data_IF_219600451173
#
_entry.id   IF_219600451173
#
_cell.length_a   1.000
_cell.length_b   1.000
_cell.length_c   1.000
_cell.angle_alpha   90.00
_cell.angle_beta   90.00
_cell.angle_gamma   90.00
#
_symmetry.space_group_name_H-M   'P 1'
#
loop_
_entity.id
_entity.type
_entity.pdbx_description
1 polymer ?
#
# COMPACT_ATOMS: atom_id res chain seq x y z
N UNK A 1 6.82 0.08 13.04
CA UNK A 1 5.94 0.47 12.24
C UNK A 1 4.55 0.96 13.09
N UNK A 2 4.05 1.35 12.58
CA UNK A 2 2.89 2.28 13.18
C UNK A 2 1.61 2.17 12.13
N UNK A 3 0.28 2.49 12.63
CA UNK A 3 -0.96 2.66 12.26
C UNK A 3 -1.34 4.47 12.30
N UNK A 4 -1.09 5.27 10.90
CA UNK A 4 -2.01 6.32 11.23
C UNK A 4 -2.81 6.68 10.46
N UNK A 5 -3.77 7.26 10.72
CA UNK A 5 -5.24 7.93 10.53
C UNK A 5 -4.78 9.37 9.87
N UNK A 6 -5.07 9.69 8.34
CA UNK A 6 -5.02 10.83 7.92
C UNK A 6 -5.98 11.81 7.95
N UNK A 7 -7.31 11.25 8.64
CA UNK A 7 -7.91 12.09 8.85
C UNK A 7 -7.68 12.47 10.48
N UNK A 8 -6.96 12.11 10.90
CA UNK A 8 -6.45 13.11 12.29
C UNK A 8 -4.93 13.66 12.11
N UNK A 9 -4.90 13.84 10.70
CA UNK A 9 -3.39 14.78 10.57
C UNK A 9 -2.41 14.09 10.24
N UNK A 10 -1.60 13.70 9.80
CA UNK A 10 -0.30 12.62 8.88
C UNK A 10 0.70 13.31 10.63
N UNK A 11 1.70 12.91 10.87
CA UNK A 11 2.57 13.15 12.11
C UNK A 11 4.07 13.82 11.07
N UNK A 12 4.34 15.12 11.65
CA UNK A 12 5.48 15.41 10.74
C UNK A 12 6.37 14.61 10.46
N UNK A 13 6.97 14.23 11.46
CA UNK A 13 8.52 12.79 11.18
C UNK A 13 7.87 12.36 10.03
N UNK A 14 6.67 11.65 9.38
CA UNK A 14 6.72 11.13 8.16
C UNK A 14 7.45 11.82 6.74
N UNK A 15 7.67 13.30 7.27
CA UNK A 15 8.37 14.36 5.99
C UNK A 15 7.07 14.27 4.69
N UNK A 16 7.46 15.46 3.56
CA UNK A 16 6.81 15.76 2.69
C UNK A 16 6.52 14.46 1.54
N UNK A 17 6.88 13.40 1.96
CA UNK A 17 6.42 12.27 0.64
C UNK A 17 6.12 10.81 1.50
N UNK A 18 5.47 10.62 0.48
CA UNK A 18 5.03 9.07 1.03
C UNK A 18 5.10 8.22 -0.22
N UNK A 19 5.58 7.09 -0.23
CA UNK A 19 5.81 6.12 -1.09
C UNK A 19 4.89 4.74 -0.89
N UNK A 20 4.04 4.45 -1.95
CA UNK A 20 2.73 3.17 -1.31
C UNK A 20 3.43 2.20 -2.44
N UNK A 21 3.30 0.69 -2.21
CA UNK A 21 2.88 -0.17 -3.34
C UNK A 21 2.11 -0.26 -3.64
N UNK A 22 2.14 -0.32 -4.86
CA UNK A 22 0.88 -0.14 -6.02
C UNK A 22 0.69 -1.05 -7.10
N UNK A 23 -0.53 -1.72 -7.27
CA UNK A 23 -0.88 -2.75 -8.34
C UNK A 23 -1.56 -1.80 -9.40
N UNK A 24 -0.91 -2.06 -10.92
CA UNK A 24 -1.54 -1.44 -11.83
C UNK A 24 -2.85 -2.89 -12.00
N UNK A 25 -3.81 -2.15 -11.90
CA UNK A 25 -4.98 -3.01 -12.69
C UNK A 25 -6.09 -2.41 -14.14
N UNK A 26 -5.51 -2.92 -14.88
CA UNK A 26 -6.68 -3.00 -16.07
C UNK A 26 -7.77 -2.84 -15.44
N UNK A 27 -8.76 -1.79 -16.09
CA UNK A 27 -10.36 -1.94 -15.71
C UNK A 27 -10.84 -2.38 -17.73
N UNK A 28 -11.38 -3.53 -17.27
CA UNK A 28 -11.83 -4.08 -18.90
C UNK A 28 -13.35 -4.93 -18.58
N UNK A 29 -13.99 -4.68 -19.14
CA UNK A 29 -15.70 -5.26 -19.28
C UNK A 29 -15.28 -6.25 -20.16
N UNK A 30 -14.23 -6.51 -20.82
CA UNK A 30 -14.24 -7.88 -21.72
C UNK A 30 -12.85 -8.42 -21.93
N UNK A 31 -11.85 -8.54 -20.92
CA UNK A 31 -10.47 -8.79 -21.07
C UNK A 31 -9.77 -8.50 -22.11
N UNK A 32 -9.92 -7.90 -23.17
CA UNK A 32 -9.32 -7.59 -24.17
C UNK A 32 -8.08 -6.28 -24.06
N UNK A 33 -7.28 -6.52 -23.86
CA UNK A 33 -6.33 -5.33 -24.08
C UNK A 33 -6.09 -4.47 -25.13
N UNK A 34 -5.72 -2.99 -24.83
CA UNK A 34 -6.33 -2.03 -25.59
C UNK A 34 -5.24 -0.73 -24.86
N UNK A 35 -4.47 -0.22 -26.21
CA UNK A 35 -3.52 1.08 -25.31
C UNK A 35 -4.02 1.93 -24.42
N UNK A 36 -5.26 2.30 -25.15
CA UNK A 36 -6.17 3.24 -24.38
C UNK A 36 -6.75 2.70 -23.47
N UNK A 37 -6.78 1.64 -22.50
CA UNK A 37 -7.58 1.06 -21.91
C UNK A 37 -7.57 2.04 -20.25
N UNK A 38 -8.44 2.48 -19.61
CA UNK A 38 -8.01 2.70 -18.23
C UNK A 38 -7.36 2.17 -17.46
N UNK A 39 -6.38 2.60 -16.47
CA UNK A 39 -5.33 2.15 -15.79
C UNK A 39 -6.37 2.51 -14.41
N UNK A 40 -6.35 1.73 -13.21
CA UNK A 40 -6.63 2.02 -12.42
C UNK A 40 -5.30 1.70 -11.11
N UNK A 41 -4.66 2.40 -10.51
CA UNK A 41 -3.82 2.02 -9.27
C UNK A 41 -4.07 1.77 -8.21
N UNK A 42 -4.40 0.90 -7.32
CA UNK A 42 -4.63 -0.01 -6.36
C UNK A 42 -3.56 0.19 -5.19
N UNK A 43 -3.59 0.35 -4.13
CA UNK A 43 -2.39 0.43 -2.92
C UNK A 43 -2.45 -0.95 -2.72
N UNK A 44 -1.62 -1.32 -2.49
CA UNK A 44 -1.45 -2.57 -1.55
C UNK A 44 -1.65 -2.36 -0.18
N UNK A 45 -2.59 -3.44 0.42
CA UNK A 45 -3.03 -3.29 1.88
C UNK A 45 -3.03 -4.29 2.77
N UNK A 46 -3.19 -3.77 3.94
CA UNK A 46 -3.19 -5.28 5.20
C UNK A 46 -4.41 -4.94 5.15
N UNK A 47 -5.15 -6.21 6.26
CA UNK A 47 -6.24 -5.88 7.05
C UNK A 47 -5.83 -6.09 8.49
N UNK A 48 -6.32 -5.59 9.60
CA UNK A 48 -5.53 -5.21 11.06
C UNK A 48 -6.90 -6.64 11.42
N UNK A 49 -6.23 -7.63 12.04
CA UNK A 49 -7.45 -8.79 12.32
C UNK A 49 -7.75 -8.11 13.33
N UNK A 50 -7.44 -7.50 14.34
CA UNK A 50 -8.09 -6.87 15.71
C UNK A 50 -9.09 -6.32 15.33
N UNK A 51 -9.06 -4.95 14.30
CA UNK A 51 -10.25 -3.80 13.86
C UNK A 51 -11.11 -4.42 12.85
N UNK A 52 -10.61 -4.96 12.11
CA UNK A 52 -10.97 -5.64 10.59
C UNK A 52 -10.61 -4.18 9.68
N UNK A 53 -10.19 -3.48 9.80
CA UNK A 53 -9.56 -2.02 9.22
C UNK A 53 -8.69 -2.25 8.32
N UNK A 54 -8.80 -2.10 6.92
CA UNK A 54 -7.91 -2.09 5.79
C UNK A 54 -7.39 -0.85 6.32
N UNK A 55 -5.48 -0.98 5.86
CA UNK A 55 -4.42 -0.08 5.69
C UNK A 55 -3.82 -0.26 4.59
N UNK A 56 -3.23 0.87 3.91
CA UNK A 56 -2.28 1.01 2.71
C UNK A 56 -0.87 1.12 3.42
N UNK A 57 -0.50 0.33 2.76
CA UNK A 57 1.58 -0.19 3.03
C UNK A 57 1.87 1.21 2.53
N UNK A 58 2.39 1.78 3.84
CA UNK A 58 3.04 3.07 3.32
C UNK A 58 4.61 2.97 3.70
N UNK A 59 5.47 3.92 2.85
CA UNK A 59 6.76 4.41 3.35
C UNK A 59 7.61 5.40 3.33
N UNK A 60 8.40 5.98 4.13
CA UNK A 60 9.09 6.79 4.08
C UNK A 60 10.11 7.20 3.23
N UNK A 61 10.88 6.51 2.43
CA UNK A 61 12.33 5.74 1.06
C UNK A 61 11.43 4.93 0.87
N UNK A 62 11.77 5.27 -0.64
CA UNK A 62 11.40 4.22 -1.78
C UNK A 62 12.21 2.97 -1.90
N UNK A 63 13.78 3.19 -0.84
CA UNK A 63 14.53 1.80 -1.07
C UNK A 63 14.08 1.04 0.30
N UNK A 64 12.76 1.76 1.45
CA UNK A 64 12.54 0.61 2.25
C UNK A 64 11.31 0.11 1.68
N UNK A 65 10.29 0.34 0.84
CA UNK A 65 9.68 0.04 -0.43
C UNK A 65 10.12 -1.28 -0.99
N UNK A 66 10.96 -0.70 -1.82
CA UNK A 66 11.98 -2.01 -2.59
C UNK A 66 12.24 -3.48 -1.56
N UNK A 67 13.00 -3.23 -0.39
CA UNK A 67 13.29 -3.94 0.33
C UNK A 67 12.00 -4.93 1.07
N UNK A 68 11.49 -4.02 1.03
CA UNK A 68 9.67 -4.94 1.54
C UNK A 68 9.37 -5.60 0.29
N UNK A 69 9.40 -5.02 -0.52
CA UNK A 69 8.86 -5.87 -2.06
C UNK A 69 9.35 -7.38 -2.42
N UNK A 70 10.68 -7.53 -2.05
CA UNK A 70 11.12 -8.66 -2.79
C UNK A 70 10.89 -9.96 -1.40
N UNK A 71 10.68 -9.42 -0.47
CA UNK A 71 10.30 -11.07 0.52
C UNK A 71 8.72 -11.06 0.28
N UNK A 72 8.33 -9.91 0.24
CA UNK A 72 6.86 -9.82 0.07
C UNK A 72 5.78 -10.74 -0.90
N UNK A 73 6.75 -10.74 -2.47
CA UNK A 73 6.20 -11.40 -3.33
C UNK A 73 7.03 -12.69 -3.11
N UNK A 74 8.35 -13.38 -2.42
CA UNK A 74 8.79 -14.39 -2.41
C UNK A 74 7.52 -15.49 -1.22
N UNK A 75 6.46 -14.50 -0.24
CA UNK A 75 5.82 -15.11 0.60
C UNK A 75 4.51 -14.99 -0.01
N UNK A 76 4.24 -14.67 -1.60
CA UNK A 76 3.10 -14.37 -2.12
C UNK A 76 2.11 -13.13 -1.51
N UNK A 77 2.72 -12.04 -1.16
CA UNK A 77 2.07 -11.11 -0.77
C UNK A 77 1.66 -9.99 -1.92
N UNK A 78 2.85 -9.96 -3.11
CA UNK A 78 2.69 -8.94 -3.62
C UNK A 78 2.79 -9.86 -4.98
N UNK A 79 1.87 -9.43 -5.82
CA UNK A 79 1.77 -10.38 -7.36
C UNK A 79 3.12 -9.56 -7.91
N UNK A 80 3.52 -10.35 -9.35
CA UNK A 80 4.46 -9.95 -10.28
C UNK A 80 3.71 -8.81 -10.65
N UNK A 81 3.96 -6.96 -10.53
CA UNK A 81 3.56 -6.24 -11.34
C UNK A 81 3.61 -4.72 -9.69
N UNK A 82 4.31 -5.49 -8.76
CA UNK A 82 3.77 -4.31 -7.77
C UNK A 82 4.69 -3.24 -8.27
N UNK A 83 4.36 -2.01 -8.46
CA UNK A 83 4.98 -0.52 -8.52
C UNK A 83 5.44 0.38 -7.11
N UNK A 84 6.13 1.03 -7.18
CA UNK A 84 6.33 1.72 -5.67
C UNK A 84 5.88 3.50 -6.75
N UNK A 85 4.98 3.83 -6.15
CA UNK A 85 4.00 5.11 -6.12
C UNK A 85 4.31 6.04 -5.73
N UNK A 86 4.49 7.52 -5.59
CA UNK A 86 5.27 8.89 -4.70
C UNK A 86 4.27 9.13 -4.57
N UNK A 87 3.63 10.03 -3.42
CA UNK A 87 2.50 10.99 -2.93
C UNK A 87 3.47 12.05 -2.09
N UNK A 88 2.79 13.33 -2.75
CA UNK A 88 3.15 14.15 -1.35
C UNK A 88 1.79 13.63 -0.60
N UNK A 89 2.68 14.94 1.11
CA UNK A 89 1.89 14.04 2.11
C UNK A 89 0.86 15.09 1.90
N UNK A 90 0.38 16.16 1.15
CA UNK A 90 -1.08 16.80 1.29
C UNK A 90 -2.15 15.74 0.67
N UNK A 91 -1.70 14.98 -0.55
CA UNK A 91 -2.55 14.03 -1.21
C UNK A 91 -2.85 12.83 -0.11
N UNK A 92 -1.74 12.50 0.66
CA UNK A 92 -2.05 11.37 1.74
C UNK A 92 -3.00 11.99 2.96
N UNK A 93 -2.55 13.10 2.99
CA UNK A 93 -3.94 13.53 4.18
C UNK A 93 -5.42 13.45 3.95
N UNK A 94 -5.55 13.56 2.61
CA UNK A 94 -7.03 13.67 2.18
C UNK A 94 -7.21 12.54 1.56
N UNK A 95 -6.77 11.56 1.97
CA UNK A 95 -7.07 9.65 2.37
C UNK A 95 -8.36 9.41 2.88
N UNK A 96 -9.48 8.87 2.92
CA UNK A 96 -10.34 8.38 3.63
C UNK A 96 -9.94 7.12 4.79
N UNK A 97 -8.62 6.44 4.24
CA UNK A 97 -8.61 5.22 4.88
C UNK A 97 -7.19 5.39 5.67
N UNK A 98 -6.18 4.53 6.66
CA UNK A 98 -5.28 4.58 7.87
C UNK A 98 -4.40 3.99 6.47
N UNK A 99 -2.85 4.27 7.38
CA UNK A 99 -2.08 4.40 6.81
C UNK A 99 -1.04 3.12 7.40
N UNK A 100 -0.05 1.87 7.05
CA UNK A 100 0.77 0.93 7.57
C UNK A 100 2.10 2.04 7.26
N UNK A 101 2.61 2.29 8.40
CA UNK A 101 4.22 3.47 8.13
C UNK A 101 5.04 2.23 8.16
N UNK A 102 5.96 1.91 7.29
CA UNK A 102 7.32 1.54 7.65
C UNK A 102 7.01 -0.02 8.01
N UNK A 103 6.47 -0.59 7.37
CA UNK A 103 6.24 -2.20 7.54
C UNK A 103 7.43 -2.93 7.14
N UNK A 104 8.34 -3.56 7.95
CA UNK A 104 9.52 -3.90 7.10
C UNK A 104 9.17 -5.91 6.74
N UNK A 105 10.19 -6.04 5.89
CA UNK A 105 10.30 -7.24 5.84
C UNK A 105 10.51 -8.23 6.56
N UNK A 106 11.62 -8.13 7.54
CA UNK A 106 11.98 -8.95 8.49
C UNK A 106 10.19 -9.26 9.91
N UNK A 107 9.79 -8.16 9.87
CA UNK A 107 8.69 -8.45 10.46
C UNK A 107 7.59 -9.41 9.63
N UNK A 108 7.59 -10.03 8.58
CA UNK A 108 6.52 -10.43 7.81
C UNK A 108 5.82 -10.97 8.23
N UNK A 109 6.44 -12.28 9.09
CA UNK A 109 5.90 -13.70 9.98
C UNK A 109 5.06 -13.05 11.33
N UNK A 110 5.55 -11.66 12.32
CA UNK A 110 5.06 -11.20 13.03
C UNK A 110 3.91 -10.72 12.40
N UNK A 111 3.80 -9.86 11.18
CA UNK A 111 2.53 -9.07 11.10
C UNK A 111 1.43 -10.09 10.24
N UNK A 112 1.65 -11.22 9.94
CA UNK A 112 0.67 -12.08 9.35
C UNK A 112 0.12 -12.53 11.29
N UNK A 113 0.44 -12.11 12.19
CA UNK A 113 -0.21 -12.46 13.30
C UNK A 113 -1.41 -11.81 13.97
N UNK A 114 -0.68 -10.06 13.44
CA UNK A 114 -1.59 -8.86 13.38
C UNK A 114 -2.70 -8.28 12.47
N UNK A 115 -2.24 -8.97 11.01
CA UNK A 115 -2.51 -8.58 10.15
C UNK A 115 -2.98 -9.96 8.80
N UNK A 116 -3.62 -9.05 8.30
CA UNK A 116 -3.97 -10.05 6.75
C UNK A 116 -3.50 -9.66 5.62
N UNK A 117 -2.79 -10.50 5.19
CA UNK A 117 -2.10 -10.09 3.34
C UNK A 117 -2.27 -11.32 2.26
N UNK A 118 -2.53 -10.82 1.37
CA UNK A 118 -2.88 -9.12 1.15
C UNK A 118 -4.04 -8.98 1.73
N UNK A 119 -4.58 -7.48 1.52
CA UNK A 119 -6.11 -7.13 2.04
C UNK A 119 -6.34 -6.97 -0.03
N UNK A 120 -7.87 -6.14 0.51
CA UNK A 120 -8.29 -6.16 -1.00
C UNK A 120 -8.18 -4.98 -2.14
N UNK A 121 -7.02 -4.59 -1.82
CA UNK A 121 -6.82 -3.13 -2.29
C UNK A 121 -7.56 -2.07 -2.00
N UNK A 122 -6.79 -1.15 -2.16
CA UNK A 122 -7.91 0.61 -2.00
C UNK A 122 -7.11 1.15 -3.52
N UNK A 123 -8.45 1.83 -3.94
CA UNK A 123 -8.48 2.63 -5.39
C UNK A 123 -7.91 4.19 -4.69
N UNK A 124 -6.45 4.32 -5.54
CA UNK A 124 -6.07 5.90 -5.25
C UNK A 124 -6.78 6.89 -5.98
N UNK A 125 -7.33 7.00 -7.13
CA UNK A 125 -8.02 8.13 -7.66
C UNK A 125 -9.08 9.07 -7.12
#
# INVERSE_FOLDING_TARGET
>A
MRVVTPAEGLPDELGDTLYLVVHERLVNPDDVWLPETPKVWTALTAVDRATGVELALTFLEPLNAIRFMKPALAHGFVSQGGKIAKYARQVAEAWDFPLLVEPTAEDLPALRRDYEFPGPGIDLD
#
